data_IF_084101891847
#
_entry.id   IF_084101891847
#
_cell.length_a   1.000
_cell.length_b   1.000
_cell.length_c   1.000
_cell.angle_alpha   90.00
_cell.angle_beta   90.00
_cell.angle_gamma   90.00
#
_symmetry.space_group_name_H-M   'P 1'
#
loop_
_entity.id
_entity.type
_entity.pdbx_description
1 polymer ?
#
# COMPACT_ATOMS: atom_id res chain seq x y z
N UNK A 1 -17.20 5.52 30.88
CA UNK A 1 -18.24 5.18 29.60
C UNK A 1 -18.85 6.18 29.71
N UNK A 2 -18.73 6.93 28.71
CA UNK A 2 -19.71 7.87 28.31
C UNK A 2 -20.34 7.98 26.39
N UNK A 3 -21.47 7.96 26.65
CA UNK A 3 -21.95 7.86 25.21
C UNK A 3 -21.85 9.32 24.85
N UNK A 4 -20.96 9.65 23.46
CA UNK A 4 -21.57 10.33 22.51
C UNK A 4 -22.39 10.28 21.91
N UNK A 5 -23.56 11.19 22.36
CA UNK A 5 -24.72 11.61 21.60
C UNK A 5 -24.68 12.91 20.79
N UNK A 6 -24.82 12.02 19.31
CA UNK A 6 -25.11 13.43 18.12
C UNK A 6 -26.13 14.08 18.30
N UNK A 7 -26.13 15.64 18.05
CA UNK A 7 -27.30 16.24 18.15
C UNK A 7 -27.14 16.60 16.10
N UNK A 8 -28.62 16.37 15.79
CA UNK A 8 -28.87 17.09 14.53
C UNK A 8 -29.28 18.83 14.82
N UNK A 9 -29.69 19.17 13.48
CA UNK A 9 -29.12 20.68 13.29
C UNK A 9 -30.08 21.45 13.99
N UNK A 10 -29.87 23.14 14.09
CA UNK A 10 -31.02 23.90 14.70
C UNK A 10 -31.84 24.14 13.07
N UNK A 11 -33.29 24.42 14.07
CA UNK A 11 -34.48 25.04 13.21
C UNK A 11 -34.46 26.55 13.71
N UNK A 12 -34.28 27.59 12.47
CA UNK A 12 -35.07 28.97 13.34
C UNK A 12 -36.02 29.51 11.95
N UNK A 13 -37.00 29.37 12.20
CA UNK A 13 -37.92 30.46 11.96
C UNK A 13 -39.16 30.64 13.11
N UNK A 14 -40.14 31.83 12.94
CA UNK A 14 -40.12 32.89 11.94
C UNK A 14 -40.46 34.48 12.37
N UNK A 15 -40.10 34.94 12.06
CA UNK A 15 -40.22 36.67 11.86
C UNK A 15 -41.06 36.92 10.76
N UNK A 16 -42.50 37.06 10.64
CA UNK A 16 -43.44 37.57 9.64
C UNK A 16 -43.16 39.69 9.75
N UNK A 17 -42.90 39.92 8.30
CA UNK A 17 -43.37 41.33 7.49
C UNK A 17 -43.59 40.75 6.42
N UNK A 18 -45.28 40.86 6.55
CA UNK A 18 -46.03 41.43 5.22
C UNK A 18 -45.46 42.38 4.25
N UNK A 19 -45.45 42.43 2.71
CA UNK A 19 -45.43 43.50 2.17
C UNK A 19 -45.63 42.77 0.80
N UNK A 20 -46.60 43.72 -0.09
CA UNK A 20 -47.54 43.62 -1.35
C UNK A 20 -47.15 43.26 -2.35
N UNK A 21 -47.62 42.07 -3.25
CA UNK A 21 -47.78 42.42 -4.25
C UNK A 21 -47.05 43.33 -5.42
N UNK A 22 -46.27 42.93 -5.60
CA UNK A 22 -46.07 43.69 -7.54
C UNK A 22 -45.12 42.65 -7.91
N UNK A 23 -46.02 41.95 -9.27
CA UNK A 23 -45.46 41.28 -10.06
C UNK A 23 -44.73 42.15 -11.24
N UNK A 24 -43.50 42.15 -10.91
CA UNK A 24 -42.58 42.95 -12.20
C UNK A 24 -41.51 41.81 -12.56
N UNK A 25 -41.97 40.43 -12.97
CA UNK A 25 -40.77 39.77 -13.61
C UNK A 25 -40.14 40.64 -14.83
N UNK A 26 -38.13 40.32 -14.11
CA UNK A 26 -37.43 41.18 -14.36
C UNK A 26 -36.39 40.02 -14.64
N UNK A 27 -36.34 39.83 -16.07
CA UNK A 27 -35.68 38.21 -16.35
C UNK A 27 -34.60 38.12 -16.36
N UNK A 28 -33.82 36.90 -15.39
CA UNK A 28 -32.37 36.00 -15.57
C UNK A 28 -32.64 35.06 -15.82
N UNK A 29 -33.50 34.61 -17.25
CA UNK A 29 -33.66 33.15 -17.67
C UNK A 29 -32.49 32.15 -17.94
N UNK A 30 -32.35 31.22 -17.40
CA UNK A 30 -31.74 30.32 -17.67
C UNK A 30 -32.53 29.39 -18.64
N UNK A 31 -32.19 29.88 -19.48
CA UNK A 31 -32.88 29.31 -20.81
C UNK A 31 -32.99 28.12 -20.96
N UNK A 32 -33.94 27.13 -20.25
CA UNK A 32 -33.49 25.45 -20.78
C UNK A 32 -33.34 25.40 -22.20
N UNK A 33 -32.05 25.05 -22.86
CA UNK A 33 -31.83 24.29 -23.72
C UNK A 33 -32.73 23.32 -24.68
N UNK A 34 -34.28 24.25 -25.41
CA UNK A 34 -35.64 23.30 -26.04
C UNK A 34 -34.67 22.70 -27.27
N UNK A 35 -33.83 21.94 -27.33
CA UNK A 35 -33.65 21.59 -27.95
C UNK A 35 -33.39 19.79 -27.90
N UNK A 36 -34.33 18.92 -28.03
CA UNK A 36 -34.44 17.79 -27.42
C UNK A 36 -33.53 16.79 -28.15
N UNK A 37 -32.95 17.12 -29.43
CA UNK A 37 -31.49 17.34 -30.68
C UNK A 37 -30.71 17.12 -30.10
N UNK A 38 -30.42 18.45 -29.63
CA UNK A 38 -29.05 19.10 -29.22
C UNK A 38 -28.19 18.35 -28.34
N UNK A 39 -28.88 17.83 -27.09
CA UNK A 39 -28.57 17.22 -25.66
C UNK A 39 -28.28 15.81 -26.26
N UNK A 40 -29.07 15.12 -27.23
CA UNK A 40 -28.85 14.13 -27.82
C UNK A 40 -27.28 13.59 -28.56
N UNK A 41 -27.56 14.86 -29.48
CA UNK A 41 -26.31 14.99 -30.71
C UNK A 41 -24.84 15.01 -29.61
N UNK A 42 -25.22 15.65 -28.65
CA UNK A 42 -23.96 16.38 -27.87
C UNK A 42 -23.29 14.57 -26.97
N UNK A 43 -24.90 13.63 -26.20
CA UNK A 43 -24.15 12.94 -26.01
C UNK A 43 -24.05 11.53 -26.66
N UNK A 44 -24.75 11.60 -28.10
CA UNK A 44 -24.06 10.75 -29.41
C UNK A 44 -22.42 10.89 -29.62
N UNK A 45 -22.27 12.44 -29.72
CA UNK A 45 -20.95 12.81 -30.20
C UNK A 45 -19.90 12.14 -28.95
N UNK A 46 -19.95 12.69 -27.74
CA UNK A 46 -19.27 12.20 -26.58
C UNK A 46 -18.83 10.40 -26.55
N UNK A 47 -20.21 10.17 -26.92
CA UNK A 47 -19.87 8.43 -27.34
C UNK A 47 -19.33 8.26 -28.19
N UNK A 48 -18.87 8.38 -29.45
CA UNK A 48 -18.40 8.88 -30.60
C UNK A 48 -16.52 8.80 -30.42
N UNK A 49 -16.59 9.80 -29.54
CA UNK A 49 -15.31 10.47 -29.10
C UNK A 49 -14.76 9.70 -28.04
N UNK A 50 -15.60 8.58 -27.32
CA UNK A 50 -15.13 7.79 -26.74
C UNK A 50 -14.87 6.25 -27.56
N UNK A 51 -15.26 5.97 -27.95
CA UNK A 51 -15.39 5.14 -29.51
C UNK A 51 -14.10 5.08 -29.86
N UNK A 52 -13.94 6.41 -30.64
CA UNK A 52 -12.55 6.39 -31.29
C UNK A 52 -12.01 6.60 -29.77
N UNK A 53 -11.36 7.25 -28.93
CA UNK A 53 -10.25 6.94 -28.13
C UNK A 53 -10.21 5.51 -27.69
N UNK A 54 -10.69 4.70 -27.23
CA UNK A 54 -10.77 4.02 -26.87
C UNK A 54 -10.39 2.03 -28.11
N UNK A 55 -10.78 2.55 -29.53
CA UNK A 55 -10.37 1.86 -30.46
C UNK A 55 -9.69 2.21 -30.72
N UNK A 56 -8.99 3.61 -31.07
CA UNK A 56 -7.90 4.25 -31.98
C UNK A 56 -6.46 4.67 -30.99
N UNK A 57 -7.00 4.75 -29.69
CA UNK A 57 -5.72 5.56 -29.90
C UNK A 57 -4.84 4.68 -28.12
N UNK A 58 -6.35 4.14 -27.32
CA UNK A 58 -5.78 3.57 -25.85
C UNK A 58 -4.74 2.76 -26.55
N UNK A 59 -3.69 2.52 -25.74
CA UNK A 59 -2.57 1.56 -25.62
C UNK A 59 -2.86 0.58 -24.74
N UNK A 60 -2.13 -0.83 -25.51
CA UNK A 60 -2.26 -2.13 -24.43
C UNK A 60 -1.70 -2.09 -23.53
N UNK A 61 -2.24 -2.51 -23.00
CA UNK A 61 -1.04 -2.92 -21.23
C UNK A 61 -1.21 -4.08 -21.09
N UNK A 62 0.04 -4.67 -20.21
CA UNK A 62 0.21 -6.33 -20.25
C UNK A 62 0.36 -6.55 -18.55
N UNK A 63 -0.13 -7.10 -17.71
CA UNK A 63 -0.71 -6.94 -16.71
C UNK A 63 0.36 -8.56 -16.39
N UNK A 64 1.75 -8.54 -15.70
CA UNK A 64 2.24 -9.82 -14.87
C UNK A 64 2.23 -10.19 -13.43
N UNK A 65 2.03 -11.18 -13.08
CA UNK A 65 1.72 -11.33 -11.51
C UNK A 65 2.80 -12.52 -11.20
N UNK A 66 3.27 -12.48 -10.34
CA UNK A 66 3.64 -13.48 -9.02
C UNK A 66 2.98 -13.32 -7.41
N UNK A 67 3.14 -14.47 -7.40
CA UNK A 67 2.41 -15.54 -6.37
C UNK A 67 3.70 -15.38 -4.81
N UNK A 68 3.95 -14.98 -4.30
CA UNK A 68 5.18 -14.86 -2.92
C UNK A 68 4.76 -15.75 -2.06
N UNK A 69 5.29 -16.93 -1.41
CA UNK A 69 4.87 -17.38 0.09
C UNK A 69 6.16 -17.09 0.70
N UNK A 70 5.77 -16.32 1.89
CA UNK A 70 7.30 -16.21 3.28
C UNK A 70 6.63 -17.19 3.89
N UNK A 71 7.84 -18.08 4.23
CA UNK A 71 8.08 -19.25 5.04
C UNK A 71 8.77 -18.84 6.29
N UNK A 72 8.64 -18.62 7.77
CA UNK A 72 9.12 -18.37 8.23
C UNK A 72 10.09 -19.83 8.85
N UNK A 73 11.05 -20.15 8.99
CA UNK A 73 12.00 -21.01 9.54
C UNK A 73 11.81 -20.93 11.10
N UNK A 74 10.47 -21.50 11.76
CA UNK A 74 10.62 -21.40 13.10
C UNK A 74 11.79 -22.53 13.90
N UNK A 75 12.41 -21.38 14.13
CA UNK A 75 13.78 -21.75 14.83
C UNK A 75 13.02 -21.87 16.40
N UNK A 76 12.73 -23.00 16.24
CA UNK A 76 12.17 -23.60 18.07
C UNK A 76 11.86 -22.43 18.82
N UNK A 77 10.85 -21.32 18.80
CA UNK A 77 10.07 -20.72 19.63
C UNK A 77 9.42 -22.02 20.51
N UNK A 78 9.65 -22.38 21.59
CA UNK A 78 8.86 -22.97 22.68
C UNK A 78 7.52 -23.63 22.22
N UNK A 79 7.09 -24.98 22.45
CA UNK A 79 5.49 -25.39 22.47
C UNK A 79 4.76 -24.45 22.58
N UNK A 80 3.88 -24.21 21.99
CA UNK A 80 2.61 -23.08 21.45
C UNK A 80 2.17 -23.32 23.51
N UNK A 81 2.79 -22.36 24.24
CA UNK A 81 2.18 -22.43 25.88
C UNK A 81 0.55 -22.75 25.46
N UNK A 82 -0.05 -23.60 25.96
CA UNK A 82 -1.75 -23.74 25.58
C UNK A 82 -3.03 -22.86 25.43
N UNK A 83 -1.80 -22.04 26.41
CA UNK A 83 -2.33 -20.84 26.75
C UNK A 83 -2.39 -19.57 25.55
N UNK A 84 -1.45 -19.43 24.80
CA UNK A 84 -1.55 -18.97 23.32
C UNK A 84 -2.47 -19.46 22.29
N UNK A 85 -2.36 -20.88 22.17
CA UNK A 85 -3.92 -21.30 21.37
C UNK A 85 -4.88 -21.15 21.52
N UNK A 86 -5.52 -21.05 23.00
CA UNK A 86 -6.44 -20.59 23.34
C UNK A 86 -7.09 -18.99 23.61
N UNK A 87 -6.13 -18.30 23.35
CA UNK A 87 -6.03 -16.96 22.79
C UNK A 87 -6.32 -16.80 21.39
N UNK A 88 -6.20 -17.45 20.88
CA UNK A 88 -6.00 -17.45 19.36
C UNK A 88 -5.22 -16.52 18.51
N UNK A 89 -4.00 -16.43 19.62
CA UNK A 89 -2.72 -15.74 18.78
C UNK A 89 -2.07 -16.10 18.21
N UNK A 90 -1.96 -17.87 17.71
CA UNK A 90 -1.36 -18.61 16.77
C UNK A 90 -0.70 -18.50 15.30
N UNK A 91 -1.82 -17.27 14.57
CA UNK A 91 -2.07 -16.82 13.43
C UNK A 91 -1.50 -16.10 12.68
N UNK A 92 -0.45 -15.26 13.04
CA UNK A 92 -0.37 -14.13 13.35
C UNK A 92 1.01 -13.34 13.00
N UNK A 93 1.81 -14.28 12.59
CA UNK A 93 3.68 -14.38 12.54
C UNK A 93 3.84 -13.65 10.87
N UNK A 94 2.80 -14.21 10.13
CA UNK A 94 4.08 -14.00 8.56
C UNK A 94 3.00 -12.99 8.33
N UNK A 95 1.59 -11.88 9.05
CA UNK A 95 1.30 -11.22 8.25
C UNK A 95 2.47 -9.70 8.39
N UNK A 96 2.88 -9.68 9.52
CA UNK A 96 3.52 -8.48 9.50
C UNK A 96 4.84 -8.30 8.90
N UNK A 97 5.59 -9.72 8.68
CA UNK A 97 6.54 -9.62 7.24
C UNK A 97 6.25 -9.42 6.01
N UNK A 98 4.98 -9.81 5.48
CA UNK A 98 4.54 -9.47 4.51
C UNK A 98 4.04 -8.23 3.90
N UNK A 99 3.73 -7.14 5.06
CA UNK A 99 3.25 -5.80 4.73
C UNK A 99 4.23 -5.25 4.88
N UNK A 100 5.22 -5.56 5.63
CA UNK A 100 6.78 -5.19 5.23
C UNK A 100 7.28 -4.89 3.79
N UNK A 101 7.36 -6.31 3.54
CA UNK A 101 7.87 -6.90 2.27
C UNK A 101 7.06 -5.39 1.14
N UNK A 102 5.71 -5.46 1.68
CA UNK A 102 4.76 -4.74 1.03
C UNK A 102 5.36 -2.89 0.46
N UNK A 103 5.62 -3.05 1.90
CA UNK A 103 5.80 -1.38 2.23
C UNK A 103 7.26 -1.22 1.19
N UNK A 104 7.79 -2.17 1.46
CA UNK A 104 9.50 -2.50 0.57
C UNK A 104 9.34 -2.09 -0.94
N UNK A 105 8.53 -3.47 -1.33
CA UNK A 105 8.20 -2.78 -2.66
C UNK A 105 7.47 -1.75 -3.35
N UNK A 106 6.73 -0.88 -2.72
CA UNK A 106 6.10 0.32 -2.56
C UNK A 106 6.74 1.10 -2.66
N UNK A 107 7.96 1.10 -1.93
CA UNK A 107 8.78 2.58 -1.58
C UNK A 107 9.53 2.73 -2.53
N UNK A 108 9.66 4.08 -2.40
CA UNK A 108 10.55 5.23 -3.79
C UNK A 108 12.15 4.38 -3.45
N UNK A 109 12.76 4.18 -2.62
CA UNK A 109 14.28 3.10 -3.21
C UNK A 109 13.75 2.38 -3.79
N UNK A 110 12.55 1.32 -3.93
CA UNK A 110 12.86 0.37 -4.96
C UNK A 110 12.24 0.75 -6.47
N UNK A 111 11.33 1.94 -6.36
CA UNK A 111 10.80 2.90 -7.51
C UNK A 111 12.78 3.23 -8.54
N UNK A 112 13.59 3.41 -7.74
CA UNK A 112 15.06 3.90 -7.91
C UNK A 112 15.52 3.01 -8.37
N UNK A 113 15.66 1.71 -7.74
CA UNK A 113 16.42 0.69 -8.34
C UNK A 113 15.45 0.02 -9.52
N UNK A 114 14.58 -0.10 -9.69
CA UNK A 114 14.16 -0.53 -10.82
C UNK A 114 14.18 0.47 -11.90
N UNK A 115 13.85 1.60 -11.79
CA UNK A 115 14.13 2.47 -12.67
C UNK A 115 15.36 2.60 -13.87
N UNK A 116 17.01 2.93 -12.15
CA UNK A 116 18.19 2.57 -12.88
C UNK A 116 18.51 0.98 -13.54
N UNK A 117 17.52 0.16 -13.42
CA UNK A 117 17.93 -1.32 -14.07
C UNK A 117 17.18 -1.66 -15.68
N UNK A 118 16.01 -0.75 -15.42
CA UNK A 118 14.76 -1.27 -16.64
C UNK A 118 14.88 -0.24 -17.18
N UNK A 119 14.93 1.27 -17.07
CA UNK A 119 14.66 2.68 -17.71
C UNK A 119 13.51 2.52 -17.47
N UNK A 120 12.59 2.94 -16.72
CA UNK A 120 11.06 3.07 -15.94
C UNK A 120 10.76 4.26 -16.73
N UNK A 121 11.38 5.26 -16.52
CA UNK A 121 11.34 6.47 -17.05
C UNK A 121 11.02 6.71 -19.22
N UNK A 122 11.89 6.23 -19.43
CA UNK A 122 12.64 5.96 -20.62
C UNK A 122 11.23 4.87 -21.68
N UNK A 123 11.01 3.96 -20.49
CA UNK A 123 9.30 3.08 -20.78
C UNK A 123 7.95 3.88 -20.52
N UNK A 124 7.88 4.57 -19.70
CA UNK A 124 6.62 5.45 -19.34
C UNK A 124 6.46 6.23 -20.36
N UNK A 125 7.42 7.40 -20.62
CA UNK A 125 7.35 8.50 -21.33
C UNK A 125 7.07 8.20 -22.71
N UNK A 126 7.60 7.19 -23.34
CA UNK A 126 7.70 6.81 -25.09
C UNK A 126 6.20 7.78 -25.23
N UNK A 127 6.52 8.48 -26.75
CA UNK A 127 5.28 9.13 -27.20
C UNK A 127 4.81 7.99 -28.44
N UNK A 128 4.85 6.53 -28.64
CA UNK A 128 4.42 5.35 -28.88
C UNK A 128 3.28 5.55 -28.43
N UNK A 129 2.86 5.79 -27.26
CA UNK A 129 1.97 5.70 -26.49
C UNK A 129 1.02 6.39 -25.82
N UNK A 130 0.34 6.31 -25.55
CA UNK A 130 -1.68 7.41 -25.14
C UNK A 130 -0.66 8.42 -24.61
N UNK A 131 -1.55 9.38 -24.95
CA UNK A 131 -1.23 10.91 -24.08
C UNK A 131 -1.66 10.70 -22.82
N UNK A 132 -2.85 10.26 -22.36
CA UNK A 132 -3.58 10.22 -21.03
C UNK A 132 -3.00 8.94 -20.21
N UNK A 133 -2.53 7.77 -20.48
CA UNK A 133 -2.12 6.72 -20.58
C UNK A 133 -0.64 7.15 -19.79
N UNK A 134 0.41 7.62 -20.66
CA UNK A 134 1.74 7.57 -20.49
C UNK A 134 2.29 8.66 -19.60
N UNK A 135 3.17 8.90 -19.45
CA UNK A 135 4.18 9.77 -18.33
C UNK A 135 4.32 10.95 -19.33
N UNK A 136 3.99 12.19 -18.77
CA UNK A 136 3.75 13.12 -19.99
C UNK A 136 5.73 13.48 -20.23
N UNK A 137 6.84 13.40 -19.52
CA UNK A 137 7.83 13.62 -19.79
C UNK A 137 8.74 12.73 -18.44
N UNK A 138 9.74 12.24 -19.21
CA UNK A 138 11.26 11.78 -18.33
C UNK A 138 11.90 12.50 -17.15
N UNK A 139 11.57 13.54 -17.07
CA UNK A 139 12.06 14.28 -16.32
C UNK A 139 10.89 14.65 -15.44
N UNK A 140 9.54 13.89 -15.32
CA UNK A 140 8.97 14.60 -14.05
C UNK A 140 9.81 14.68 -12.11
N UNK A 141 8.81 15.21 -11.48
CA UNK A 141 9.55 14.79 -10.62
C UNK A 141 8.95 13.39 -9.61
N UNK A 142 10.30 13.64 -8.83
CA UNK A 142 10.32 12.06 -7.74
C UNK A 142 9.03 11.44 -7.17
N UNK A 143 8.25 12.72 -6.83
CA UNK A 143 6.94 12.26 -6.07
C UNK A 143 6.15 12.12 -7.24
N UNK A 144 5.71 12.89 -8.19
CA UNK A 144 4.89 11.90 -9.68
C UNK A 144 5.32 11.15 -10.33
N UNK A 145 6.43 10.43 -10.03
CA UNK A 145 7.15 9.65 -10.75
C UNK A 145 6.67 8.06 -10.06
N UNK A 146 6.89 8.62 -8.85
CA UNK A 146 6.37 7.55 -7.81
C UNK A 146 4.81 7.30 -7.29
N UNK A 147 3.96 8.56 -7.65
CA UNK A 147 2.74 8.20 -7.70
C UNK A 147 2.34 7.44 -9.19
N UNK A 148 2.73 7.61 -10.13
CA UNK A 148 2.66 7.06 -11.28
C UNK A 148 3.18 5.38 -10.97
N UNK A 149 3.86 5.39 -10.76
CA UNK A 149 4.28 4.02 -10.18
C UNK A 149 3.64 3.22 -9.26
N UNK A 150 2.72 3.45 -8.18
CA UNK A 150 2.09 2.93 -7.15
C UNK A 150 0.50 2.83 -8.09
N UNK A 151 0.39 3.48 -9.55
CA UNK A 151 -0.79 3.01 -9.95
C UNK A 151 -0.37 2.23 -11.10
N UNK A 152 0.42 1.75 -11.12
CA UNK A 152 1.57 0.28 -12.02
C UNK A 152 1.79 -0.87 -11.33
N UNK A 153 2.19 -0.56 -10.37
CA UNK A 153 2.87 -1.66 -9.45
C UNK A 153 1.44 -1.93 -7.91
N UNK A 154 0.89 -2.99 -8.12
CA UNK A 154 0.09 -3.68 -6.54
C UNK A 154 0.32 -4.61 -6.21
N UNK A 155 0.88 -4.45 -4.93
CA UNK A 155 1.12 -5.45 -4.25
C UNK A 155 0.27 -5.66 -2.86
N UNK A 156 -0.47 -6.95 -3.20
CA UNK A 156 -1.92 -7.25 -2.31
C UNK A 156 -1.36 -8.30 -1.20
N UNK A 157 -1.90 -8.49 0.07
CA UNK A 157 -1.89 -9.90 0.62
C UNK A 157 -3.00 -10.54 0.60
N UNK A 158 -3.32 -11.64 0.47
CA UNK A 158 -4.62 -12.72 0.03
C UNK A 158 -4.59 -13.48 1.27
N UNK A 159 -5.05 -13.16 2.36
CA UNK A 159 -5.20 -13.64 4.10
C UNK A 159 -5.75 -15.28 3.96
N UNK A 160 -6.94 -15.59 2.74
CA UNK A 160 -6.97 -16.71 2.55
C UNK A 160 -6.23 -17.97 2.16
N UNK A 161 -5.60 -17.40 1.15
CA UNK A 161 -4.02 -18.33 0.23
C UNK A 161 -3.13 -17.78 1.30
N UNK A 162 -2.51 -17.12 2.07
CA UNK A 162 -1.34 -16.46 2.96
C UNK A 162 -0.17 -16.42 2.27
N UNK A 163 -1.10 -15.44 0.69
CA UNK A 163 0.37 -15.49 -0.03
C UNK A 163 0.26 -13.86 -0.52
N UNK A 164 1.44 -13.29 -0.56
CA UNK A 164 1.63 -11.87 -1.25
C UNK A 164 1.26 -12.08 -2.69
N UNK A 165 0.94 -11.30 -3.47
CA UNK A 165 0.49 -11.27 -4.89
C UNK A 165 1.16 -9.86 -5.42
N UNK A 166 2.07 -10.04 -6.12
CA UNK A 166 2.60 -8.96 -7.22
C UNK A 166 2.06 -8.86 -8.56
N UNK A 167 1.59 -7.30 -8.66
CA UNK A 167 1.10 -7.20 -9.86
C UNK A 167 1.66 -5.73 -11.08
N UNK A 168 2.43 -5.87 -12.13
CA UNK A 168 2.67 -4.72 -12.31
C UNK A 168 1.99 -4.99 -14.04
N UNK A 169 1.57 -3.78 -14.61
CA UNK A 169 1.23 -3.06 -15.69
C UNK A 169 2.43 -2.34 -16.42
N UNK A 170 2.91 -2.61 -17.27
CA UNK A 170 3.93 -2.26 -18.42
C UNK A 170 2.84 -2.27 -19.99
N UNK A 171 3.33 -1.22 -20.80
CA UNK A 171 2.65 -1.04 -22.07
C UNK A 171 3.38 -2.08 -23.11
N UNK A 172 4.41 -3.07 -22.31
CA UNK A 172 5.06 -3.86 -23.29
C UNK A 172 4.80 -5.19 -22.35
N UNK A 173 4.83 -6.63 -22.64
CA UNK A 173 4.93 -7.45 -22.10
C UNK A 173 6.31 -8.18 -21.62
N UNK A 174 7.78 -7.48 -22.23
CA UNK A 174 8.80 -7.97 -21.81
C UNK A 174 8.70 -7.19 -20.88
N UNK A 175 8.63 -6.13 -20.26
CA UNK A 175 8.96 -4.63 -19.35
C UNK A 175 7.83 -5.20 -18.38
N UNK A 176 6.75 -5.52 -18.51
CA UNK A 176 6.01 -6.15 -17.02
C UNK A 176 6.33 -7.24 -16.60
N UNK A 177 7.09 -8.15 -17.29
CA UNK A 177 7.56 -9.38 -17.17
C UNK A 177 8.64 -8.72 -15.92
N UNK A 178 9.65 -8.48 -16.53
CA UNK A 178 10.80 -7.70 -16.10
C UNK A 178 10.70 -6.89 -15.16
N UNK A 179 9.87 -5.72 -14.54
CA UNK A 179 9.84 -5.23 -13.78
C UNK A 179 9.19 -6.26 -12.59
N UNK A 180 8.29 -7.27 -12.49
CA UNK A 180 7.75 -8.41 -11.72
C UNK A 180 8.71 -9.31 -11.14
N UNK A 181 9.86 -9.53 -12.45
CA UNK A 181 11.14 -10.68 -11.81
C UNK A 181 11.72 -9.73 -10.63
N UNK A 182 12.02 -8.44 -11.30
CA UNK A 182 12.85 -7.79 -10.48
C UNK A 182 12.61 -7.21 -9.14
N UNK A 183 11.04 -6.90 -8.97
CA UNK A 183 10.50 -6.83 -8.28
C UNK A 183 10.81 -8.01 -6.81
N UNK A 184 10.18 -9.40 -7.65
CA UNK A 184 10.20 -10.66 -6.87
C UNK A 184 11.99 -10.91 -6.34
N UNK A 185 12.89 -10.49 -7.09
CA UNK A 185 14.39 -10.81 -6.80
C UNK A 185 14.73 -10.04 -5.66
N UNK A 186 14.33 -8.79 -5.44
CA UNK A 186 14.94 -7.51 -4.31
C UNK A 186 13.86 -7.42 -3.46
N UNK A 187 12.33 -8.01 -3.63
CA UNK A 187 11.99 -8.62 -2.55
C UNK A 187 12.72 -9.69 -1.54
N UNK A 188 12.89 -10.78 -1.97
CA UNK A 188 13.92 -12.18 -1.67
C UNK A 188 15.19 -11.41 -0.98
N UNK A 189 15.51 -10.44 -1.43
CA UNK A 189 16.97 -10.07 -1.14
C UNK A 189 16.46 -9.45 0.27
N UNK A 190 15.85 -8.60 0.20
CA UNK A 190 15.35 -8.08 1.46
C UNK A 190 14.68 -8.75 2.34
N UNK A 191 14.02 -9.88 2.46
CA UNK A 191 13.62 -10.62 3.16
C UNK A 191 14.42 -11.58 3.53
N UNK A 192 15.29 -11.68 3.19
CA UNK A 192 17.09 -12.37 3.35
C UNK A 192 17.35 -12.06 4.24
N UNK A 193 18.15 -10.70 4.24
CA UNK A 193 18.47 -9.38 4.78
C UNK A 193 17.42 -8.87 6.30
N UNK A 194 16.54 -8.75 6.47
CA UNK A 194 15.57 -9.01 7.46
C UNK A 194 15.87 -10.18 8.43
N UNK A 195 15.43 -11.06 8.10
CA UNK A 195 15.59 -12.40 8.79
C UNK A 195 17.05 -13.04 9.02
N UNK A 196 18.05 -12.57 8.65
CA UNK A 196 19.99 -12.39 8.85
C UNK A 196 19.34 -11.67 10.39
N UNK A 197 19.34 -9.93 10.14
CA UNK A 197 19.36 -9.08 11.14
C UNK A 197 18.80 -9.73 12.27
N UNK A 198 17.54 -10.41 12.32
CA UNK A 198 17.07 -10.38 13.40
C UNK A 198 17.74 -11.69 14.24
N UNK A 199 18.04 -13.17 13.69
CA UNK A 199 18.83 -13.42 13.84
C UNK A 199 20.15 -13.05 14.54
N UNK A 200 20.37 -12.50 13.88
CA UNK A 200 21.68 -11.93 14.56
C UNK A 200 21.33 -11.05 15.91
N UNK A 201 20.48 -10.59 16.22
CA UNK A 201 20.13 -9.68 17.04
C UNK A 201 19.26 -10.43 18.32
N UNK A 202 18.48 -11.49 18.01
CA UNK A 202 18.29 -12.51 18.80
C UNK A 202 19.64 -13.26 19.20
N UNK A 203 20.79 -13.74 18.95
CA UNK A 203 21.86 -13.85 19.40
C UNK A 203 22.48 -12.90 20.39
N UNK A 204 22.76 -11.56 20.06
CA UNK A 204 23.04 -11.08 20.88
C UNK A 204 22.11 -10.41 21.88
N UNK A 205 21.05 -10.88 21.71
CA UNK A 205 20.28 -10.70 23.33
C UNK A 205 20.37 -11.95 23.93
N UNK A 206 20.78 -12.98 23.37
CA UNK A 206 20.95 -14.42 24.61
C UNK A 206 21.85 -14.23 25.06
N UNK A 207 23.39 -13.95 24.65
CA UNK A 207 24.57 -13.48 24.72
C UNK A 207 24.73 -12.22 25.73
N UNK A 208 23.96 -11.35 25.78
CA UNK A 208 23.41 -10.14 27.12
C UNK A 208 22.95 -10.89 27.99
N UNK A 209 21.75 -11.95 28.06
CA UNK A 209 21.60 -12.15 28.92
C UNK A 209 22.03 -13.39 29.97
N UNK A 210 22.56 -14.20 29.20
CA UNK A 210 23.52 -15.26 29.81
C UNK A 210 24.52 -14.53 30.64
N UNK A 211 24.84 -13.33 30.23
CA UNK A 211 26.22 -13.08 31.00
C UNK A 211 25.39 -12.45 32.24
N UNK A 212 24.50 -11.57 32.22
CA UNK A 212 23.80 -10.56 33.44
C UNK A 212 23.23 -12.32 34.42
N UNK A 213 22.66 -13.56 34.05
CA UNK A 213 22.62 -14.49 34.90
C UNK A 213 24.21 -15.18 35.06
N UNK A 214 25.26 -15.18 34.55
CA UNK A 214 26.37 -15.04 35.11
C UNK A 214 26.91 -14.81 36.11
N UNK A 215 26.01 -13.47 36.40
CA UNK A 215 27.01 -12.27 37.10
C UNK A 215 25.79 -12.55 38.29
N UNK A 216 24.63 -12.70 38.40
CA UNK A 216 23.60 -12.62 39.50
C UNK A 216 23.84 -14.59 40.12
N UNK A 217 24.14 -15.53 38.87
CA UNK A 217 24.64 -16.54 39.83
C UNK A 217 25.62 -16.53 41.02
N UNK A 218 26.45 -15.88 40.41
CA UNK A 218 27.70 -15.55 41.42
C UNK A 218 27.56 -14.47 42.15
N UNK A 219 26.99 -13.56 42.20
CA UNK A 219 26.50 -12.92 43.46
C UNK A 219 26.07 -13.40 44.45
N UNK A 220 24.73 -14.28 44.19
CA UNK A 220 23.88 -15.21 44.96
C UNK A 220 25.05 -16.27 45.59
N UNK A 221 26.16 -17.25 44.76
CA UNK A 221 26.75 -17.73 45.57
C UNK A 221 27.76 -17.08 46.69
N UNK A 222 27.89 -16.09 46.41
CA UNK A 222 29.00 -15.18 47.84
C UNK A 222 28.18 -14.46 48.87
N UNK A 223 27.01 -14.43 48.75
CA UNK A 223 25.74 -14.06 49.55
C UNK A 223 25.95 -15.31 50.52
N UNK A 224 24.94 -16.61 49.52
CA UNK A 224 25.62 -17.76 50.68
C UNK A 224 26.53 -18.22 51.45
N UNK A 225 27.42 -17.94 51.11
CA UNK A 225 28.84 -18.45 51.53
C UNK A 225 29.43 -17.65 53.16
N UNK A 226 28.95 -15.87 52.56
CA UNK A 226 28.90 -14.78 53.76
C UNK A 226 28.21 -15.01 54.92
N UNK A 227 27.12 -15.69 54.36
CA UNK A 227 25.95 -15.78 55.43
C UNK A 227 26.67 -17.04 56.32
N UNK A 228 26.91 -18.21 55.25
CA UNK A 228 27.72 -19.61 56.43
C UNK A 228 28.76 -18.78 57.27
N UNK A 229 29.50 -17.75 56.69
CA UNK A 229 30.79 -17.40 57.27
C UNK A 229 30.48 -16.57 58.84
N UNK A 230 29.63 -15.91 58.90
CA UNK A 230 28.67 -14.80 60.17
C UNK A 230 28.24 -15.63 61.48
N UNK A 231 28.50 -17.15 61.20
CA UNK A 231 27.80 -18.25 62.22
C UNK A 231 29.21 -18.74 62.61
#
# INVERSE_FOLDING_TARGET
MMPLHFMPPEQNQPGIATFSTDLTSTGGVFKPFRGKGFTFWSALLLCLLAIIYWGLIASDRYVSEAHVIIQQMDMASAQPTGLSTLLGTSGGTNRGDQLLLRDHLLSVDMLEKLDAELDLRGHYSDRSHDLISRMWSPDMSREWFHRYYLSRVTVEFDEYAGVLVIRTEAFSPEKARAMTSKLMEEGERYMNMVARRLAQEQVSFLETQVGQISERVMQARQAVLAYQNER
#
